data_IF_284239127150
#
_entry.id   IF_284239127150
#
_cell.length_a   1.000
_cell.length_b   1.000
_cell.length_c   1.000
_cell.angle_alpha   90.00
_cell.angle_beta   90.00
_cell.angle_gamma   90.00
#
_symmetry.space_group_name_H-M   'P 1'
#
loop_
_entity.id
_entity.type
_entity.pdbx_description
1 polymer ?
#
# COMPACT_ATOMS: atom_id res chain seq x y z
N UNK A 1 -7.54 -12.14 17.30
CA UNK A 1 -7.58 -11.55 15.93
C UNK A 1 -6.44 -12.25 14.80
N UNK A 2 -7.23 -12.12 13.60
CA UNK A 2 -6.45 -13.00 12.70
C UNK A 2 -6.54 -11.48 11.37
N UNK A 3 -5.04 -11.38 10.83
CA UNK A 3 -5.00 -10.43 9.89
C UNK A 3 -4.29 -10.64 9.11
N UNK A 4 -4.68 -10.30 7.65
CA UNK A 4 -3.60 -10.27 6.64
C UNK A 4 -3.01 -9.32 6.11
N UNK A 5 -1.91 -9.58 5.75
CA UNK A 5 -0.88 -8.78 4.76
C UNK A 5 -0.46 -9.05 3.61
N UNK A 6 -1.57 -8.16 2.79
CA UNK A 6 -1.56 -9.50 1.43
C UNK A 6 -0.66 -8.23 0.21
N UNK A 7 0.42 -8.90 -0.02
CA UNK A 7 1.59 -7.76 -0.69
C UNK A 7 1.12 -8.63 -2.37
N UNK A 8 0.55 -7.69 -3.07
CA UNK A 8 0.20 -8.29 -5.05
C UNK A 8 0.27 -7.18 -5.26
N UNK A 9 0.66 -7.13 -6.54
CA UNK A 9 0.88 -5.80 -7.46
C UNK A 9 -0.73 -5.61 -8.01
N UNK A 10 -1.62 -6.14 -8.32
CA UNK A 10 -2.82 -6.21 -9.25
C UNK A 10 -4.09 -5.82 -8.28
N UNK A 11 -4.68 -4.92 -8.19
CA UNK A 11 -5.99 -4.18 -7.50
C UNK A 11 -6.94 -5.03 -7.34
N UNK A 12 -7.42 -5.77 -8.56
CA UNK A 12 -8.30 -6.78 -8.44
C UNK A 12 -7.88 -7.77 -7.89
N UNK A 13 -6.88 -8.56 -7.32
CA UNK A 13 -6.64 -9.94 -7.25
C UNK A 13 -6.59 -9.04 -5.22
N UNK A 14 -6.25 -7.92 -4.89
CA UNK A 14 -6.74 -7.82 -3.47
C UNK A 14 -8.17 -7.58 -2.98
N UNK A 15 -8.71 -6.78 -4.49
CA UNK A 15 -9.89 -6.99 -3.76
C UNK A 15 -10.74 -8.14 -3.95
N UNK A 16 -10.48 -9.54 -4.99
CA UNK A 16 -10.89 -10.57 -4.70
C UNK A 16 -10.77 -11.41 -3.55
N UNK A 17 -9.27 -11.31 -2.97
CA UNK A 17 -8.82 -11.41 -1.56
C UNK A 17 -9.74 -11.32 -0.55
N UNK A 18 -10.27 -10.18 -0.53
CA UNK A 18 -10.66 -9.17 0.84
C UNK A 18 -12.18 -9.52 0.47
N UNK A 19 -12.63 -9.85 -0.22
CA UNK A 19 -14.17 -10.60 -0.25
C UNK A 19 -13.98 -11.99 -0.21
N UNK A 20 -13.10 -12.76 -1.10
CA UNK A 20 -12.83 -14.26 -0.32
C UNK A 20 -12.98 -14.91 0.91
N UNK A 21 -12.05 -13.86 2.03
CA UNK A 21 -11.80 -13.48 3.05
C UNK A 21 -12.93 -13.38 4.07
N UNK A 22 -13.21 -11.94 3.58
CA UNK A 22 -14.58 -11.44 4.23
C UNK A 22 -15.47 -12.16 4.94
N UNK A 23 -15.10 -11.68 6.36
CA UNK A 23 -15.85 -12.74 7.84
C UNK A 23 -15.45 -14.02 8.22
N UNK A 24 -14.26 -14.07 7.42
CA UNK A 24 -13.52 -15.61 7.75
C UNK A 24 -11.64 -14.54 8.70
N UNK A 25 -11.78 -13.29 8.70
CA UNK A 25 -10.41 -12.49 9.03
C UNK A 25 -10.90 -11.47 9.85
N UNK A 26 -10.68 -10.96 10.77
CA UNK A 26 -10.80 -9.53 10.98
C UNK A 26 -10.39 -8.43 10.39
N UNK A 27 -9.20 -8.46 9.64
CA UNK A 27 -8.26 -6.96 8.88
C UNK A 27 -7.48 -7.39 7.85
N UNK A 28 -7.58 -7.25 6.46
CA UNK A 28 -7.10 -7.07 5.47
C UNK A 28 -6.50 -5.83 4.87
N UNK A 29 -5.23 -5.59 4.71
CA UNK A 29 -4.29 -4.66 3.64
C UNK A 29 -3.74 -4.89 2.85
N UNK A 30 -3.67 -4.19 1.71
CA UNK A 30 -2.71 -4.22 1.12
C UNK A 30 -1.30 -3.67 0.74
N UNK A 31 -0.41 -3.95 0.27
CA UNK A 31 1.19 -3.87 -0.08
C UNK A 31 1.34 -3.55 -1.19
N UNK A 32 2.47 -2.86 -1.67
CA UNK A 32 3.03 -3.18 -3.10
C UNK A 32 3.34 -2.24 -3.80
N UNK A 33 1.65 -1.23 -3.69
CA UNK A 33 1.69 0.19 -4.63
C UNK A 33 2.82 1.60 -3.78
N UNK A 34 3.30 1.28 -3.09
CA UNK A 34 3.81 2.05 -2.21
C UNK A 34 2.46 3.65 -1.89
N UNK A 35 1.48 3.96 -2.38
CA UNK A 35 0.85 4.64 -2.29
C UNK A 35 -0.55 4.28 -1.29
N UNK A 36 -0.97 4.74 -0.82
CA UNK A 36 -2.09 4.86 0.72
C UNK A 36 -3.20 4.64 -0.56
N UNK A 37 -4.11 3.75 -0.45
CA UNK A 37 -5.75 4.02 -1.04
C UNK A 37 -6.77 4.74 -0.23
N UNK A 38 -7.36 4.98 -0.74
CA UNK A 38 -8.45 5.49 -0.34
C UNK A 38 -9.61 5.10 -0.16
N UNK A 39 -9.94 3.91 -0.04
CA UNK A 39 -10.51 2.85 -0.02
C UNK A 39 -11.44 2.08 1.83
N UNK A 40 -10.56 2.47 2.19
CA UNK A 40 -10.63 1.95 3.73
C UNK A 40 -12.30 1.80 3.83
N UNK A 41 -12.85 0.33 4.55
CA UNK A 41 -13.66 0.29 4.85
C UNK A 41 -13.97 -1.10 5.57
N UNK A 42 -15.32 -1.75 5.96
CA UNK A 42 -15.57 -2.31 6.49
C UNK A 42 -16.25 -3.12 5.80
N UNK A 43 -15.76 -4.66 5.14
CA UNK A 43 -16.62 -5.40 4.02
C UNK A 43 -17.90 -5.71 4.71
N UNK A 44 -19.41 -6.19 3.74
CA UNK A 44 -20.26 -6.84 4.01
C UNK A 44 -20.55 -8.05 5.11
N UNK A 45 -19.23 -8.84 5.31
CA UNK A 45 -19.57 -9.77 6.49
C UNK A 45 -18.85 -9.38 7.79
N UNK A 46 -18.17 -7.88 7.99
CA UNK A 46 -17.65 -7.24 8.89
C UNK A 46 -16.12 -7.49 9.02
N UNK A 47 -15.31 -7.91 8.14
CA UNK A 47 -14.00 -7.99 7.80
C UNK A 47 -13.45 -6.06 7.28
N UNK A 48 -12.28 -5.85 7.67
CA UNK A 48 -11.55 -4.57 7.78
C UNK A 48 -11.08 -4.95 6.19
N UNK A 49 -10.80 -3.81 5.64
CA UNK A 49 -10.47 -3.34 4.03
C UNK A 49 -9.90 -2.33 3.97
N UNK A 50 -8.21 -2.25 2.97
CA UNK A 50 -7.76 -1.25 2.55
C UNK A 50 -7.28 -1.85 1.35
N UNK A 51 -6.59 -1.57 -0.03
CA UNK A 51 -6.12 -2.20 -1.00
C UNK A 51 -4.63 -1.91 -0.85
N UNK A 52 -4.48 -0.56 -0.47
CA UNK A 52 -3.12 -0.27 0.31
C UNK A 52 -2.72 0.54 1.21
N UNK A 53 -2.08 0.20 2.15
CA UNK A 53 -1.37 1.11 3.17
C UNK A 53 -0.75 2.23 2.27
N UNK A 54 0.11 2.06 1.81
CA UNK A 54 1.02 2.93 1.31
C UNK A 54 2.68 2.28 1.85
N UNK A 55 3.49 3.54 1.81
CA UNK A 55 4.83 3.63 2.75
C UNK A 55 4.84 4.44 3.73
N UNK A 56 6.09 4.19 4.50
CA UNK A 56 6.99 4.88 5.43
C UNK A 56 7.89 5.59 4.60
N UNK A 57 7.96 6.55 4.24
CA UNK A 57 9.40 7.10 3.74
C UNK A 57 9.26 8.49 3.28
N UNK A 58 10.07 9.22 2.08
CA UNK A 58 10.60 10.59 2.01
C UNK A 58 8.94 10.73 1.16
N UNK A 59 8.44 12.24 1.26
CA UNK A 59 7.55 12.60 0.49
C UNK A 59 7.76 13.24 -0.33
N UNK A 60 8.96 13.91 -1.14
CA UNK A 60 9.40 14.23 -2.02
C UNK A 60 9.93 13.53 -2.67
N UNK A 61 9.66 12.31 -3.31
CA UNK A 61 10.02 11.42 -4.55
C UNK A 61 9.39 10.56 -5.55
N UNK A 62 9.58 9.40 -6.08
CA UNK A 62 8.72 8.87 -6.91
C UNK A 62 9.04 7.20 -6.33
N UNK A 63 8.58 6.87 -5.70
CA UNK A 63 7.64 5.77 -5.07
C UNK A 63 9.15 5.38 -3.58
N UNK A 64 10.31 6.69 -3.13
CA UNK A 64 10.87 6.75 -2.44
C UNK A 64 12.62 6.67 -2.90
N UNK A 65 12.60 6.53 -4.26
CA UNK A 65 13.52 7.00 -4.77
C UNK A 65 13.72 8.57 -5.41
N UNK A 66 15.04 9.00 -5.75
CA UNK A 66 15.04 10.36 -6.07
C UNK A 66 14.70 10.58 -7.31
N UNK A 67 14.02 11.89 -7.69
CA UNK A 67 13.02 12.08 -8.96
C UNK A 67 14.19 12.32 -9.91
N UNK A 68 15.24 13.02 -9.45
CA UNK A 68 16.23 12.98 -10.98
C UNK A 68 16.66 11.84 -11.97
N UNK A 69 16.76 10.70 -11.15
CA UNK A 69 17.61 9.52 -12.10
C UNK A 69 16.25 8.47 -12.78
N UNK A 70 14.99 8.78 -11.86
CA UNK A 70 13.98 8.28 -12.67
C UNK A 70 13.03 8.64 -13.33
N UNK A 71 13.34 9.91 -13.36
CA UNK A 71 12.95 11.13 -14.61
C UNK A 71 13.64 10.83 -15.62
N UNK A 72 15.11 10.79 -15.43
CA UNK A 72 16.04 10.73 -16.67
C UNK A 72 16.14 9.53 -17.28
N UNK A 73 15.56 8.34 -16.99
CA UNK A 73 15.63 7.33 -17.34
C UNK A 73 13.77 6.70 -18.38
N UNK A 74 13.16 7.81 -18.10
CA UNK A 74 11.78 8.02 -18.18
C UNK A 74 12.03 8.75 -19.55
N UNK A 75 12.67 9.90 -19.58
CA UNK A 75 13.01 10.88 -20.44
C UNK A 75 13.50 10.71 -21.80
N UNK A 76 14.84 9.63 -21.32
CA UNK A 76 16.07 9.12 -22.24
C UNK A 76 15.80 7.91 -22.54
N UNK A 77 14.88 6.98 -21.71
CA UNK A 77 14.58 5.55 -21.90
C UNK A 77 16.27 4.97 -22.14
N UNK A 78 17.09 5.57 -20.77
CA UNK A 78 18.79 4.84 -20.75
C UNK A 78 18.66 4.56 -19.19
N UNK A 79 19.45 3.40 -18.98
CA UNK A 79 19.41 2.64 -17.84
C UNK A 79 19.96 4.24 -16.53
N UNK A 80 19.22 4.18 -15.18
CA UNK A 80 19.99 5.32 -14.50
C UNK A 80 19.83 4.40 -13.34
N UNK A 81 21.10 4.80 -12.33
CA UNK A 81 21.31 4.67 -10.77
C UNK A 81 20.41 4.96 -10.03
N UNK A 82 19.26 4.30 -9.65
CA UNK A 82 18.21 4.51 -8.69
C UNK A 82 19.13 5.26 -7.49
N UNK A 83 18.87 6.01 -6.54
CA UNK A 83 18.66 6.23 -5.12
C UNK A 83 18.02 6.40 -4.31
N UNK A 84 18.19 6.45 -2.58
CA UNK A 84 16.34 6.92 -1.87
C UNK A 84 16.58 8.27 -2.01
N UNK A 85 15.49 8.75 -1.45
CA UNK A 85 15.19 10.30 -1.48
C UNK A 85 15.69 10.89 -0.05
N UNK A 86 15.95 12.05 -0.59
CA UNK A 86 16.29 12.42 0.76
C UNK A 86 15.06 13.90 1.13
N UNK A 87 14.68 14.03 2.51
CA UNK A 87 13.95 15.49 2.56
C UNK A 87 12.64 14.99 3.33
N UNK A 88 12.01 15.25 4.00
CA UNK A 88 10.73 15.18 4.57
C UNK A 88 10.28 13.78 4.60
N UNK A 89 9.81 13.37 5.85
CA UNK A 89 9.20 11.36 5.41
C UNK A 89 7.71 12.21 6.33
N UNK A 90 7.04 11.30 5.36
CA UNK A 90 5.52 10.82 5.66
C UNK A 90 5.38 9.32 6.14
N UNK A 91 4.63 8.94 7.17
CA UNK A 91 3.97 7.48 7.83
C UNK A 91 3.00 7.46 6.99
N UNK A 92 2.37 6.35 6.50
CA UNK A 92 1.48 6.10 6.12
C UNK A 92 0.55 4.92 7.06
N UNK A 93 -0.27 4.80 7.67
CA UNK A 93 -0.81 4.18 7.98
C UNK A 93 -2.40 3.51 8.14
N UNK A 94 -2.69 2.26 8.51
CA UNK A 94 -4.62 2.15 9.02
C UNK A 94 -4.82 1.53 10.54
N UNK A 95 -5.63 1.97 10.84
CA UNK A 95 -6.54 1.68 11.94
C UNK A 95 -7.06 0.55 12.23
N UNK A 96 -7.21 -0.70 12.59
CA UNK A 96 -8.19 -1.52 12.49
C UNK A 96 -8.78 -1.91 14.00
N UNK A 97 -9.59 -1.65 14.43
CA UNK A 97 -10.21 -1.97 15.57
C UNK A 97 -11.40 -2.96 15.67
N UNK A 98 -11.13 -4.24 16.37
CA UNK A 98 -12.25 -5.27 16.26
C UNK A 98 -13.09 -5.17 17.79
N UNK A 99 -13.76 -5.09 18.06
CA UNK A 99 -14.39 -5.89 19.44
C UNK A 99 -14.63 -6.86 20.08
N UNK A 100 -14.06 -7.64 19.13
CA UNK A 100 -14.04 -9.28 19.81
C UNK A 100 -12.41 -9.22 20.19
N UNK A 101 -11.64 -8.70 20.72
CA UNK A 101 -10.24 -8.26 21.13
C UNK A 101 -9.02 -9.02 20.24
#
# INVERSE_FOLDING_TARGET
MAVLDFHAEATSEKQAMGRYLDGRVDAIFGTHTHVATADERVLPKGSGYITDVGMTGVEDGILGAAAEPVMSQFLTALPARFYAARGKVRANAVLFASEKG
#
